data_IF_862456021214
#
_entry.id   IF_862456021214
#
_cell.length_a   1.000
_cell.length_b   1.000
_cell.length_c   1.000
_cell.angle_alpha   90.00
_cell.angle_beta   90.00
_cell.angle_gamma   90.00
#
_symmetry.space_group_name_H-M   'P 1'
#
loop_
_entity.id
_entity.type
_entity.pdbx_description
1 polymer ?
#
# COMPACT_ATOMS: atom_id res chain seq x y z
N UNK A 1 26.89 -10.83 -25.22
CA UNK A 1 26.60 -9.66 -24.99
C UNK A 1 25.07 -9.91 -24.67
N UNK A 2 24.83 -9.55 -23.35
CA UNK A 2 23.41 -10.07 -22.95
C UNK A 2 23.47 -8.82 -21.79
N UNK A 3 23.29 -7.46 -21.78
CA UNK A 3 22.98 -6.55 -20.54
C UNK A 3 21.91 -5.84 -21.48
N UNK A 4 20.59 -6.22 -22.28
CA UNK A 4 19.30 -5.56 -21.96
C UNK A 4 18.86 -5.42 -20.57
N UNK A 5 19.04 -4.29 -20.37
CA UNK A 5 18.24 -3.86 -17.89
C UNK A 5 17.10 -4.30 -18.45
N UNK A 6 16.54 -5.20 -17.66
CA UNK A 6 15.55 -5.20 -16.99
C UNK A 6 14.62 -4.04 -16.97
N UNK A 7 13.51 -3.89 -17.31
CA UNK A 7 12.59 -3.56 -17.73
C UNK A 7 12.16 -3.34 -16.09
N UNK A 8 12.61 -2.56 -15.32
CA UNK A 8 11.89 -2.81 -13.66
C UNK A 8 10.56 -2.88 -13.68
N UNK A 9 9.99 -4.62 -13.64
CA UNK A 9 8.58 -4.57 -13.57
C UNK A 9 8.19 -3.61 -12.96
N UNK A 10 7.08 -2.60 -13.37
CA UNK A 10 6.36 -1.61 -12.57
C UNK A 10 5.54 -2.10 -11.10
N UNK A 11 5.04 -3.52 -11.22
CA UNK A 11 4.25 -3.84 -10.66
C UNK A 11 4.07 -5.60 -10.24
N UNK A 12 4.63 -5.92 -9.19
CA UNK A 12 4.65 -7.32 -8.83
C UNK A 12 3.54 -8.01 -8.66
N UNK A 13 3.37 -9.38 -8.79
CA UNK A 13 1.70 -10.27 -8.61
C UNK A 13 2.00 -11.12 -7.42
N UNK A 14 2.34 -11.14 -6.23
CA UNK A 14 2.27 -12.21 -5.52
C UNK A 14 1.98 -13.41 -5.44
N UNK A 15 0.56 -13.66 -6.71
CA UNK A 15 -0.86 -14.83 -6.25
C UNK A 15 -1.64 -14.60 -7.12
N UNK A 16 -1.92 -15.41 -7.95
CA UNK A 16 -2.93 -15.46 -8.93
C UNK A 16 -2.39 -14.58 -10.56
N UNK A 17 -3.08 -14.19 -11.53
CA UNK A 17 -2.79 -13.48 -12.68
C UNK A 17 -3.72 -12.39 -13.03
N UNK A 18 -3.41 -11.10 -12.44
CA UNK A 18 -3.99 -10.05 -12.88
C UNK A 18 -4.74 -10.06 -14.88
N UNK A 19 -6.10 -9.79 -14.44
CA UNK A 19 -6.27 -9.19 -16.20
C UNK A 19 -5.41 -7.96 -16.40
N UNK A 20 -5.82 -7.31 -17.83
CA UNK A 20 -5.53 -6.18 -17.98
C UNK A 20 -6.10 -4.93 -17.54
N UNK A 21 -7.48 -5.34 -16.95
CA UNK A 21 -8.52 -4.16 -16.45
C UNK A 21 -7.57 -4.03 -14.96
N UNK A 22 -7.53 -5.13 -14.45
CA UNK A 22 -7.02 -5.22 -13.19
C UNK A 22 -6.01 -4.34 -12.68
N UNK A 23 -4.76 -4.59 -13.88
CA UNK A 23 -4.01 -3.81 -13.91
C UNK A 23 -3.82 -2.61 -14.18
N UNK A 24 -4.72 -1.83 -15.21
CA UNK A 24 -5.19 -0.97 -15.40
C UNK A 24 -5.81 -0.02 -14.48
N UNK A 25 -6.83 -0.48 -13.63
CA UNK A 25 -7.22 -0.12 -12.53
C UNK A 25 -6.18 0.49 -11.76
N UNK A 26 -4.98 -0.55 -10.97
CA UNK A 26 -4.09 -0.41 -10.01
C UNK A 26 -3.14 0.85 -10.42
N UNK A 27 -3.29 0.57 -11.99
CA UNK A 27 -1.72 1.89 -12.36
C UNK A 27 -2.76 3.51 -12.25
N UNK A 28 -3.96 3.27 -12.58
CA UNK A 28 -4.70 4.94 -12.85
C UNK A 28 -4.88 5.12 -10.88
N UNK A 29 -5.18 4.39 -10.19
CA UNK A 29 -5.30 4.32 -8.81
C UNK A 29 -3.77 4.86 -8.29
N UNK A 30 -3.05 4.71 -8.68
CA UNK A 30 -1.52 4.85 -7.98
C UNK A 30 -1.10 6.52 -8.47
N UNK A 31 -1.49 6.15 -9.97
CA UNK A 31 -1.44 8.01 -10.59
C UNK A 31 -2.13 9.05 -9.94
N UNK A 32 -3.35 8.84 -9.79
CA UNK A 32 -4.61 9.44 -8.69
C UNK A 32 -3.99 9.61 -7.53
N UNK A 33 -3.24 9.08 -6.98
CA UNK A 33 -2.36 9.02 -5.80
C UNK A 33 -1.34 9.79 -5.89
N UNK A 34 -0.11 9.51 -6.68
CA UNK A 34 0.34 10.53 -7.02
C UNK A 34 0.41 11.76 -6.88
N UNK A 35 -0.56 12.87 -7.56
CA UNK A 35 -0.95 13.57 -8.37
C UNK A 35 -2.14 14.50 -7.03
N UNK A 36 -2.75 13.19 -6.68
CA UNK A 36 -3.11 14.14 -5.45
C UNK A 36 -2.61 14.24 -3.97
N UNK A 37 -1.67 13.44 -3.89
CA UNK A 37 0.04 14.06 -2.74
C UNK A 37 0.42 15.21 -3.10
N UNK A 38 0.15 16.24 -4.37
CA UNK A 38 0.54 17.47 -5.12
C UNK A 38 -0.19 18.88 -4.25
N UNK A 39 -1.19 18.07 -3.58
CA UNK A 39 -2.51 19.18 -2.87
C UNK A 39 -1.53 19.06 -1.26
N UNK A 40 -1.11 19.73 -0.71
CA UNK A 40 -1.10 20.33 1.08
C UNK A 40 -2.72 19.62 1.40
N UNK A 41 -2.59 18.41 2.46
CA UNK A 41 -3.95 18.68 3.04
C UNK A 41 -4.22 19.71 3.49
N UNK A 42 -5.84 20.54 2.79
CA UNK A 42 -6.19 22.28 3.32
C UNK A 42 -6.04 21.37 4.84
N UNK A 43 -5.10 22.38 5.11
CA UNK A 43 -5.19 22.60 7.32
C UNK A 43 -6.44 22.71 7.32
N UNK A 44 -7.56 22.04 7.96
CA UNK A 44 -8.47 22.08 8.25
C UNK A 44 -8.38 22.18 9.52
N UNK A 45 -7.88 23.17 10.16
CA UNK A 45 -7.85 23.77 11.74
C UNK A 45 -9.44 22.97 12.47
N UNK A 46 -8.75 22.45 13.25
CA UNK A 46 -9.81 21.92 14.83
C UNK A 46 -10.45 20.71 13.74
N UNK A 47 -10.05 19.76 13.87
CA UNK A 47 -10.27 18.69 15.28
C UNK A 47 -9.58 17.52 15.21
N UNK A 48 -9.11 17.47 16.57
CA UNK A 48 -7.65 16.69 17.22
C UNK A 48 -8.66 15.09 16.74
N UNK A 49 -8.13 14.21 15.63
CA UNK A 49 -8.85 13.28 15.76
C UNK A 49 -8.52 12.66 16.77
N UNK A 50 -9.59 12.22 17.97
CA UNK A 50 -8.88 11.42 18.95
C UNK A 50 -9.14 9.85 18.40
N UNK A 51 -8.09 9.34 17.84
CA UNK A 51 -7.68 8.19 17.41
C UNK A 51 -7.83 7.00 18.44
N UNK A 52 -9.64 6.63 18.71
CA UNK A 52 -10.17 5.41 19.67
C UNK A 52 -9.29 4.25 19.20
N UNK A 53 -8.24 3.72 18.94
CA UNK A 53 -7.16 2.93 18.91
C UNK A 53 -6.54 2.67 20.06
N UNK A 54 -7.23 2.24 21.04
CA UNK A 54 -6.68 1.52 22.10
C UNK A 54 -5.60 1.28 22.47
N UNK A 55 -4.80 1.92 23.06
CA UNK A 55 -3.65 1.49 23.38
C UNK A 55 -3.45 -0.01 23.90
N UNK A 56 -2.87 -0.63 22.99
CA UNK A 56 -2.92 -2.18 22.33
C UNK A 56 -1.48 -2.57 23.76
N UNK A 57 -1.13 -2.30 24.87
CA UNK A 57 -0.35 -1.87 26.02
C UNK A 57 -0.45 -2.98 27.01
N UNK A 58 -2.08 -3.63 26.94
CA UNK A 58 -2.30 -4.53 27.76
C UNK A 58 -2.08 -5.94 27.02
N UNK A 59 -1.50 -6.40 26.91
CA UNK A 59 -0.83 -7.68 26.48
C UNK A 59 -1.64 -8.91 27.07
N UNK A 60 -1.97 -9.19 26.06
CA UNK A 60 -2.39 -10.84 26.16
C UNK A 60 -1.76 -11.76 24.55
N UNK A 61 -0.30 -12.22 24.47
CA UNK A 61 0.05 -13.18 23.47
C UNK A 61 -1.33 -13.50 22.34
N UNK A 62 -1.00 -13.13 21.16
CA UNK A 62 -1.21 -14.34 19.90
C UNK A 62 0.25 -13.61 19.46
N UNK A 63 1.32 -14.74 19.93
CA UNK A 63 2.14 -15.20 18.55
C UNK A 63 1.83 -16.04 17.53
N UNK A 64 1.61 -16.07 16.27
CA UNK A 64 1.15 -16.54 15.27
C UNK A 64 2.41 -17.34 14.93
N UNK A 65 2.45 -18.81 14.19
CA UNK A 65 3.28 -19.83 14.30
C UNK A 65 4.44 -19.31 13.49
N UNK A 66 5.14 -19.72 13.43
CA UNK A 66 6.55 -19.25 12.44
C UNK A 66 6.07 -20.08 11.43
N UNK A 67 6.14 -19.60 10.27
CA UNK A 67 5.86 -20.56 8.60
C UNK A 67 5.30 -21.67 8.93
N UNK A 68 3.68 -21.61 8.27
CA UNK A 68 3.75 -23.14 7.56
C UNK A 68 3.97 -23.00 6.35
N UNK A 69 5.63 -23.57 6.43
CA UNK A 69 6.52 -24.11 5.37
C UNK A 69 6.46 -25.46 5.56
#
# INVERSE_FOLDING_TARGET
>A
MAGAGRKDALLRIERGQATEEELAAVAVTLFALLLGHSRPPAARGGERSVALWRRTERARAYQASHSWM
#
